data_IF_645678187008
#
_entry.id   IF_645678187008
#
_cell.length_a   1.000
_cell.length_b   1.000
_cell.length_c   1.000
_cell.angle_alpha   90.00
_cell.angle_beta   90.00
_cell.angle_gamma   90.00
#
_symmetry.space_group_name_H-M   'P 1'
#
loop_
_entity.id
_entity.type
_entity.pdbx_description
1 polymer ?
#
# COMPACT_ATOMS: atom_id res chain seq x y z
N UNK A 1 -53.52 9.41 6.18
CA UNK A 1 -53.51 10.49 5.18
C UNK A 1 -52.59 9.61 3.83
N UNK A 2 -52.86 9.62 2.42
CA UNK A 2 -52.81 8.50 1.98
C UNK A 2 -51.48 8.34 1.32
N UNK A 3 -50.60 7.69 1.22
CA UNK A 3 -49.21 7.26 1.07
C UNK A 3 -48.72 8.33 0.11
N UNK A 4 -47.69 9.37 0.37
CA UNK A 4 -47.28 10.42 -0.76
C UNK A 4 -46.53 9.38 -1.68
N UNK A 5 -46.87 9.45 -3.17
CA UNK A 5 -46.21 9.16 -4.34
C UNK A 5 -45.17 10.01 -4.56
N UNK A 6 -44.09 10.06 -4.76
CA UNK A 6 -42.93 10.95 -5.30
C UNK A 6 -42.33 10.17 -6.27
N UNK A 7 -41.75 11.21 -7.48
CA UNK A 7 -40.78 10.47 -8.68
C UNK A 7 -39.51 10.13 -8.06
N UNK A 8 -38.77 9.43 -8.81
CA UNK A 8 -37.36 9.05 -8.23
C UNK A 8 -36.52 10.18 -7.65
N UNK A 9 -36.63 11.31 -8.91
CA UNK A 9 -35.98 12.65 -8.88
C UNK A 9 -36.57 13.47 -7.98
N UNK A 10 -37.63 13.72 -7.80
CA UNK A 10 -37.78 14.29 -6.84
C UNK A 10 -37.85 14.24 -5.44
N UNK A 11 -37.26 12.98 -4.88
CA UNK A 11 -36.92 11.86 -3.94
C UNK A 11 -35.65 12.25 -3.45
N UNK A 12 -35.00 12.45 -4.75
CA UNK A 12 -33.27 12.68 -4.72
C UNK A 12 -32.82 13.91 -4.33
N UNK A 13 -33.91 14.56 -5.43
CA UNK A 13 -33.53 16.07 -5.44
C UNK A 13 -33.36 16.74 -3.79
N UNK A 14 -34.93 16.50 -3.15
CA UNK A 14 -34.88 16.69 -1.58
C UNK A 14 -33.67 16.24 -1.45
N UNK A 15 -33.32 15.21 -1.09
CA UNK A 15 -32.03 14.37 -0.81
C UNK A 15 -30.82 15.62 -1.21
N UNK A 16 -30.38 15.65 -2.25
CA UNK A 16 -29.54 16.79 -2.68
C UNK A 16 -29.67 17.97 -2.03
N UNK A 17 -30.96 18.85 -1.82
CA UNK A 17 -30.70 19.82 -1.08
C UNK A 17 -30.60 19.94 0.50
N UNK A 18 -30.97 18.49 0.91
CA UNK A 18 -30.76 18.56 2.27
C UNK A 18 -29.18 18.18 2.57
N UNK A 19 -28.29 17.63 1.55
CA UNK A 19 -27.03 17.62 2.03
C UNK A 19 -26.75 19.16 1.93
N UNK A 20 -26.92 19.38 0.62
CA UNK A 20 -25.90 21.11 0.48
C UNK A 20 -26.57 22.13 1.53
N UNK A 21 -27.41 22.23 2.09
CA UNK A 21 -27.79 22.61 3.31
C UNK A 21 -27.52 22.49 4.35
N UNK A 22 -27.08 21.42 4.89
CA UNK A 22 -26.69 20.38 5.72
C UNK A 22 -25.05 20.76 6.03
N UNK A 23 -24.43 20.51 4.76
CA UNK A 23 -23.07 20.10 4.64
C UNK A 23 -22.46 21.44 3.85
N UNK A 24 -23.38 22.67 4.01
CA UNK A 24 -22.55 23.89 3.21
C UNK A 24 -20.69 23.92 3.53
N UNK A 25 -20.56 23.77 4.55
CA UNK A 25 -19.38 23.76 5.44
C UNK A 25 -18.40 22.79 4.47
N UNK A 26 -17.35 23.24 4.48
CA UNK A 26 -15.87 22.07 4.58
C UNK A 26 -15.56 21.79 6.07
N UNK A 27 -15.37 20.36 6.05
CA UNK A 27 -14.68 20.05 7.07
C UNK A 27 -13.50 19.05 7.06
N UNK A 28 -12.74 19.02 7.90
CA UNK A 28 -12.00 18.15 8.14
C UNK A 28 -11.90 16.61 8.23
N UNK A 29 -11.47 15.49 7.68
CA UNK A 29 -11.82 14.24 7.53
C UNK A 29 -10.37 13.34 7.13
N UNK A 30 -10.42 12.43 8.39
CA UNK A 30 -9.45 11.56 7.91
C UNK A 30 -10.24 10.03 7.13
N UNK A 31 -9.03 10.03 6.57
CA UNK A 31 -9.28 8.79 5.30
C UNK A 31 -8.10 7.82 5.05
N UNK A 32 -8.18 6.73 4.10
CA UNK A 32 -7.36 6.15 3.53
C UNK A 32 -7.64 6.03 2.15
N UNK A 33 -6.66 6.61 0.86
CA UNK A 33 -6.90 6.18 -0.17
C UNK A 33 -6.88 4.64 -0.90
N UNK A 34 -7.67 4.41 -1.11
CA UNK A 34 -7.88 2.62 -1.61
C UNK A 34 -8.03 2.88 -2.88
N UNK A 35 -7.72 3.60 -3.90
CA UNK A 35 -7.81 3.85 -5.08
C UNK A 35 -7.45 5.56 -5.84
N UNK A 36 -6.72 5.88 -6.56
CA UNK A 36 -6.83 7.08 -7.39
C UNK A 36 -6.33 7.06 -8.95
N UNK A 37 -7.21 8.01 -9.38
CA UNK A 37 -6.91 8.03 -10.87
C UNK A 37 -7.25 9.33 -11.61
N UNK A 38 -6.90 9.79 -12.44
CA UNK A 38 -6.53 11.41 -13.16
C UNK A 38 -7.44 11.03 -14.20
N UNK A 39 -8.74 11.67 -14.60
CA UNK A 39 -8.73 11.66 -16.12
C UNK A 39 -9.15 13.25 -16.45
N UNK A 40 -9.03 13.94 -17.40
CA UNK A 40 -9.66 14.95 -17.66
C UNK A 40 -8.85 16.07 -17.16
N UNK A 41 -7.75 15.43 -15.87
CA UNK A 41 -7.11 17.00 -14.95
C UNK A 41 -8.02 16.83 -13.83
N UNK A 42 -9.24 16.16 -13.64
CA UNK A 42 -9.70 15.42 -12.52
C UNK A 42 -8.95 14.34 -11.66
N UNK A 43 -8.60 15.00 -10.19
CA UNK A 43 -8.45 13.48 -9.87
C UNK A 43 -9.20 12.62 -8.85
N UNK A 44 -9.72 11.35 -9.31
CA UNK A 44 -10.73 10.67 -8.41
C UNK A 44 -9.71 9.66 -7.35
N UNK A 45 -10.68 9.81 -6.20
CA UNK A 45 -10.32 9.15 -5.37
C UNK A 45 -10.98 7.83 -4.49
N UNK A 46 -11.32 6.81 -4.42
CA UNK A 46 -11.78 6.40 -3.32
C UNK A 46 -11.30 6.03 -1.76
N UNK A 47 -12.03 7.08 -1.08
CA UNK A 47 -11.93 6.58 0.25
C UNK A 47 -12.61 5.87 1.13
N UNK A 48 -11.57 5.36 2.33
CA UNK A 48 -12.09 4.46 3.15
C UNK A 48 -11.67 4.80 4.74
N UNK A 49 -12.22 4.04 5.71
CA UNK A 49 -12.01 3.88 6.54
C UNK A 49 -11.93 2.71 7.50
N UNK A 50 -10.87 2.39 8.06
CA UNK A 50 -10.86 1.25 8.66
C UNK A 50 -11.04 1.21 9.99
N UNK A 51 -11.85 0.15 10.90
CA UNK A 51 -11.58 0.32 12.11
C UNK A 51 -10.36 -0.15 13.09
N UNK A 52 -9.82 0.36 13.68
CA UNK A 52 -8.07 0.61 13.95
C UNK A 52 -7.82 -1.07 14.63
N UNK A 53 -6.51 -1.39 14.06
CA UNK A 53 -6.32 -2.71 14.31
C UNK A 53 -6.83 -4.25 13.59
N UNK A 54 -7.74 -3.46 12.62
CA UNK A 54 -8.74 -4.53 11.89
C UNK A 54 -8.21 -4.17 10.28
N UNK A 55 -8.79 -4.70 9.45
CA UNK A 55 -8.76 -4.28 7.93
C UNK A 55 -10.60 -4.13 7.79
N UNK A 56 -11.06 -4.19 8.64
CA UNK A 56 -12.62 -3.98 8.31
C UNK A 56 -13.07 -2.41 8.44
N UNK A 57 -13.21 -2.35 6.84
CA UNK A 57 -14.21 -1.18 6.26
C UNK A 57 -15.18 -0.41 6.97
N UNK A 58 -15.35 0.65 7.75
CA UNK A 58 -16.48 1.17 8.63
C UNK A 58 -17.56 2.16 7.80
N UNK A 59 -16.07 2.70 6.87
CA UNK A 59 -16.77 4.00 6.01
C UNK A 59 -16.48 3.97 4.85
N UNK A 60 -16.91 4.17 3.49
CA UNK A 60 -16.35 4.34 2.50
C UNK A 60 -17.16 5.18 1.48
N UNK A 61 -16.48 5.98 0.78
CA UNK A 61 -17.49 7.06 -0.30
C UNK A 61 -16.34 7.75 -1.56
N UNK A 62 -16.57 8.40 -2.22
CA UNK A 62 -15.92 8.42 -3.46
C UNK A 62 -15.70 9.83 -3.40
N UNK A 63 -13.73 10.38 -3.45
CA UNK A 63 -13.20 11.54 -3.13
C UNK A 63 -13.20 12.34 -4.60
N UNK A 64 -13.41 13.67 -4.98
CA UNK A 64 -13.32 14.70 -6.41
C UNK A 64 -12.43 15.62 -5.85
N UNK A 65 -11.13 15.96 -6.52
CA UNK A 65 -10.45 16.90 -6.50
C UNK A 65 -10.22 17.66 -7.31
N UNK A 66 -11.28 18.52 -7.94
CA UNK A 66 -11.49 19.49 -9.23
C UNK A 66 -10.22 19.81 -10.07
N UNK A 67 -10.50 20.11 -11.10
CA UNK A 67 -8.96 20.54 -12.18
C UNK A 67 -8.31 21.80 -12.15
N UNK A 68 -9.72 22.28 -11.49
CA UNK A 68 -8.87 23.74 -11.09
C UNK A 68 -8.53 23.77 -9.57
N UNK A 69 -8.00 22.82 -8.99
CA UNK A 69 -7.52 22.86 -7.96
C UNK A 69 -6.53 21.65 -7.34
N UNK A 70 -6.60 20.57 -8.76
CA UNK A 70 -5.97 19.35 -8.39
C UNK A 70 -4.52 19.46 -8.59
N UNK A 71 -4.16 20.10 -9.37
CA UNK A 71 -2.47 20.59 -9.98
C UNK A 71 -1.96 21.42 -9.00
N UNK A 72 -2.40 22.21 -8.22
CA UNK A 72 -2.14 23.17 -6.85
C UNK A 72 -1.91 21.95 -5.89
N UNK A 73 -3.13 21.51 -5.64
CA UNK A 73 -2.86 20.84 -3.93
C UNK A 73 -1.85 19.66 -4.18
N UNK A 74 -1.95 18.68 -5.21
CA UNK A 74 -1.30 17.62 -5.41
C UNK A 74 0.47 18.15 -5.05
N UNK A 75 0.71 19.10 -6.20
CA UNK A 75 1.96 19.87 -5.99
C UNK A 75 2.59 20.36 -4.44
N UNK A 76 1.52 20.90 -3.68
CA UNK A 76 1.59 21.62 -2.64
C UNK A 76 1.84 20.07 -1.73
N UNK A 77 1.11 18.97 -1.86
CA UNK A 77 1.16 17.86 -0.91
C UNK A 77 2.71 16.84 -1.23
N UNK A 78 2.87 17.15 -2.47
CA UNK A 78 4.14 16.96 -3.20
C UNK A 78 5.63 17.44 -2.72
N UNK A 79 5.37 18.43 -2.46
CA UNK A 79 6.58 19.41 -1.98
C UNK A 79 6.80 19.50 -0.97
N UNK A 80 5.98 19.29 0.13
CA UNK A 80 5.60 19.55 1.92
C UNK A 80 6.35 18.03 2.32
N UNK A 81 5.49 17.08 1.70
CA UNK A 81 5.77 15.45 2.49
C UNK A 81 6.85 14.76 1.76
N UNK A 82 7.67 15.70 0.48
CA UNK A 82 8.00 14.70 -0.61
C UNK A 82 7.45 13.54 -0.92
N UNK A 83 6.29 13.20 -0.76
CA UNK A 83 6.00 11.98 -1.57
C UNK A 83 4.60 12.57 -2.40
N UNK A 84 4.61 11.38 -3.72
CA UNK A 84 2.86 11.37 -3.76
C UNK A 84 2.19 11.21 -3.49
N UNK A 85 0.79 11.99 -3.56
CA UNK A 85 -0.51 11.04 -3.13
C UNK A 85 -0.81 9.80 -3.95
N UNK A 86 -0.85 8.28 -3.38
CA UNK A 86 -0.70 7.47 -3.61
C UNK A 86 -1.90 6.43 -2.86
N UNK A 87 -1.70 5.51 -3.25
CA UNK A 87 -2.37 3.92 -2.38
C UNK A 87 -2.22 3.92 -1.33
N UNK A 88 -3.19 3.47 -0.25
CA UNK A 88 -2.99 2.88 0.76
C UNK A 88 -2.47 4.23 1.68
N UNK A 89 -1.73 5.37 1.23
CA UNK A 89 -1.61 6.78 2.42
C UNK A 89 -2.99 6.62 2.80
N UNK A 90 -2.63 7.20 4.49
CA UNK A 90 -3.49 7.75 5.21
C UNK A 90 -3.62 9.63 5.70
N UNK A 91 -4.63 9.92 5.15
CA UNK A 91 -4.70 11.28 4.90
C UNK A 91 -5.67 12.32 5.57
N UNK A 92 -5.18 13.38 6.25
CA UNK A 92 -6.58 14.35 6.68
C UNK A 92 -6.63 15.47 5.24
N UNK A 93 -8.28 15.05 4.88
CA UNK A 93 -8.37 16.12 4.13
C UNK A 93 -9.90 17.26 4.50
N UNK A 94 -9.72 18.38 3.78
CA UNK A 94 -10.83 19.40 4.12
C UNK A 94 -11.72 18.87 3.12
N UNK A 95 -12.89 18.24 3.28
CA UNK A 95 -13.99 17.65 2.31
C UNK A 95 -15.30 18.50 2.26
N UNK A 96 -15.99 19.11 0.99
CA UNK A 96 -17.54 19.56 1.18
C UNK A 96 -18.29 18.35 0.24
N UNK A 97 -19.69 17.81 1.46
CA UNK A 97 -20.80 17.10 0.69
C UNK A 97 -21.18 16.99 -0.28
N UNK A 98 -21.21 16.76 -1.18
CA UNK A 98 -21.66 16.65 -2.60
C UNK A 98 -22.76 15.02 -3.16
N UNK A 99 -23.59 15.18 -3.09
CA UNK A 99 -25.04 14.24 -4.32
C UNK A 99 -25.79 14.34 -5.12
N UNK A 100 -25.53 13.69 -5.59
CA UNK A 100 -25.65 13.78 -7.37
C UNK A 100 -27.27 12.66 -7.36
N UNK A 101 -28.40 13.44 -8.02
CA UNK A 101 -29.70 12.41 -8.20
C UNK A 101 -28.96 11.19 -8.81
N UNK A 102 -28.36 10.98 -10.03
CA UNK A 102 -27.37 10.08 -10.90
C UNK A 102 -26.45 9.68 -9.86
N UNK A 103 -25.48 9.63 -9.56
CA UNK A 103 -24.08 9.24 -9.18
C UNK A 103 -24.16 9.12 -7.59
N UNK A 104 -24.92 9.38 -6.73
CA UNK A 104 -25.04 9.43 -5.78
C UNK A 104 -24.26 10.27 -4.93
N UNK A 105 -23.63 9.74 -3.33
CA UNK A 105 -22.76 10.55 -2.13
C UNK A 105 -21.92 10.40 -2.87
N UNK A 106 -20.81 11.88 -2.83
CA UNK A 106 -19.16 11.94 -2.86
C UNK A 106 -18.99 13.07 -1.80
N UNK A 107 -17.52 13.47 -1.88
CA UNK A 107 -16.77 14.20 -1.11
C UNK A 107 -16.47 14.88 -2.88
N UNK A 108 -15.95 16.15 -2.59
CA UNK A 108 -15.46 17.21 -2.87
C UNK A 108 -13.77 17.72 -1.87
N UNK A 109 -12.63 17.06 -2.71
CA UNK A 109 -11.39 17.77 -2.01
C UNK A 109 -10.95 18.79 -1.99
N UNK A 110 -11.28 20.06 -1.09
CA UNK A 110 -10.75 21.48 -0.98
C UNK A 110 -9.14 21.30 -0.49
N UNK A 111 -8.74 20.67 0.02
CA UNK A 111 -7.52 20.94 0.94
C UNK A 111 -6.87 19.34 1.36
N UNK A 112 -5.95 18.95 1.67
CA UNK A 112 -4.73 18.18 1.95
C UNK A 112 -3.46 18.64 3.39
N UNK A 113 -3.71 17.63 4.56
CA UNK A 113 -2.93 18.09 5.09
C UNK A 113 -1.80 17.53 5.32
N UNK A 114 -0.27 18.21 4.76
CA UNK A 114 0.78 16.83 4.49
C UNK A 114 1.16 16.60 5.69
N UNK A 115 0.99 17.34 6.85
CA UNK A 115 2.14 17.32 7.60
C UNK A 115 1.15 16.01 8.54
N UNK A 116 0.14 16.07 8.58
CA UNK A 116 -0.92 14.72 8.58
C UNK A 116 0.50 13.49 8.57
N UNK A 117 0.06 13.01 7.03
CA UNK A 117 0.39 12.18 6.13
C UNK A 117 2.00 11.99 7.06
N UNK A 118 2.78 13.05 7.02
CA UNK A 118 4.34 12.53 7.87
C UNK A 118 4.32 12.14 8.95
N UNK A 119 3.23 12.29 9.84
CA UNK A 119 3.26 12.46 11.34
C UNK A 119 2.93 11.03 11.58
N UNK A 120 1.30 10.85 10.96
CA UNK A 120 1.23 9.62 10.76
C UNK A 120 2.13 8.47 10.37
N UNK A 121 3.04 8.25 9.27
CA UNK A 121 4.06 7.69 8.82
C UNK A 121 5.36 7.18 10.22
N UNK A 122 5.39 8.65 10.15
CA UNK A 122 6.48 8.51 11.21
C UNK A 122 6.28 7.55 12.75
N UNK A 123 4.53 7.41 13.22
CA UNK A 123 4.56 7.20 14.47
C UNK A 123 4.26 5.49 13.87
N UNK A 124 3.79 5.31 12.62
CA UNK A 124 3.62 3.66 12.35
C UNK A 124 5.07 3.09 12.01
N UNK A 125 6.26 3.54 11.70
CA UNK A 125 7.27 3.33 11.65
C UNK A 125 7.99 3.22 13.29
N UNK A 126 7.82 4.09 14.19
CA UNK A 126 8.06 4.17 15.58
C UNK A 126 7.17 2.26 16.01
N UNK A 127 6.36 2.44 15.88
CA UNK A 127 5.22 0.73 16.13
C UNK A 127 5.99 -0.13 15.47
N UNK A 128 6.28 0.15 14.70
CA UNK A 128 6.97 -1.21 13.63
C UNK A 128 7.94 -1.94 14.46
N UNK A 129 9.23 -0.83 14.29
CA UNK A 129 10.12 -1.07 15.26
C UNK A 129 10.01 -1.26 16.92
N UNK A 130 9.38 -0.58 17.25
CA UNK A 130 8.77 -1.15 18.92
C UNK A 130 8.20 -2.46 18.92
N UNK A 131 7.36 -2.72 17.99
CA UNK A 131 7.09 -3.97 17.67
C UNK A 131 7.86 -5.40 17.42
N UNK A 132 8.74 -5.18 16.46
CA UNK A 132 10.18 -6.17 15.97
C UNK A 132 10.89 -5.66 16.93
N UNK A 133 11.34 -4.76 18.21
CA UNK A 133 12.43 -5.13 19.20
C UNK A 133 12.14 -5.80 20.51
N UNK A 134 10.19 -5.93 20.59
CA UNK A 134 9.84 -6.57 21.66
C UNK A 134 9.58 -8.09 21.44
N UNK A 135 9.52 -7.96 20.22
CA UNK A 135 9.45 -9.70 19.71
C UNK A 135 10.85 -10.15 19.48
N UNK A 136 12.07 -9.25 19.90
CA UNK A 136 13.43 -9.53 19.59
C UNK A 136 14.02 -10.10 18.38
N UNK A 137 13.22 -9.54 17.23
CA UNK A 137 13.31 -9.84 15.81
C UNK A 137 13.96 -9.15 15.45
N UNK A 138 14.06 -7.46 15.80
CA UNK A 138 14.74 -6.55 15.09
C UNK A 138 16.75 -6.53 14.59
N UNK A 139 16.96 -7.86 15.61
CA UNK A 139 18.42 -7.67 15.20
C UNK A 139 18.80 -9.10 14.80
N UNK A 140 17.50 -10.01 14.78
CA UNK A 140 18.26 -11.58 14.81
C UNK A 140 19.25 -12.08 13.73
N UNK A 141 18.86 -11.16 12.03
CA UNK A 141 19.88 -11.60 11.04
C UNK A 141 21.27 -10.64 11.86
N UNK A 142 21.18 -9.85 12.14
CA UNK A 142 22.69 -8.73 12.62
C UNK A 142 23.32 -9.94 13.39
N UNK A 143 22.53 -10.52 14.24
CA UNK A 143 23.28 -11.56 15.64
C UNK A 143 23.88 -13.34 14.60
N UNK A 144 23.36 -13.24 13.46
CA UNK A 144 24.34 -14.17 12.59
C UNK A 144 25.46 -14.40 12.44
N UNK A 145 26.35 -15.10 12.22
CA UNK A 145 27.40 -15.08 11.99
C UNK A 145 27.90 -14.95 10.44
N UNK A 146 28.63 -13.65 9.90
CA UNK A 146 28.93 -13.98 8.82
C UNK A 146 29.65 -14.88 8.17
N UNK A 147 28.96 -15.70 6.95
CA UNK A 147 30.06 -16.88 6.54
C UNK A 147 30.92 -16.16 5.79
N UNK A 148 31.99 -17.17 6.39
CA UNK A 148 33.34 -17.12 6.05
C UNK A 148 33.61 -17.29 4.19
N UNK A 149 32.82 -17.69 3.47
CA UNK A 149 32.09 -18.07 1.82
C UNK A 149 30.95 -18.44 1.79
N UNK A 150 30.03 -18.23 0.46
CA UNK A 150 29.49 -18.61 -0.27
C UNK A 150 29.12 -19.18 -1.27
N UNK A 151 29.16 -20.37 -1.57
CA UNK A 151 28.79 -20.95 -2.55
C UNK A 151 27.23 -21.57 -2.82
N UNK A 152 26.69 -21.96 -1.79
CA UNK A 152 25.05 -22.50 -2.28
C UNK A 152 24.26 -21.34 -1.73
N UNK A 153 23.59 -20.67 -2.42
CA UNK A 153 22.29 -19.50 -2.23
C UNK A 153 20.84 -20.14 -2.32
N UNK A 154 20.13 -20.15 -1.80
CA UNK A 154 18.69 -20.30 -1.96
C UNK A 154 18.16 -18.80 -2.16
N UNK A 155 17.40 -18.78 -3.22
CA UNK A 155 16.75 -17.19 -3.17
C UNK A 155 15.09 -17.83 -3.74
N UNK A 156 14.51 -16.78 -3.13
CA UNK A 156 12.81 -16.40 -3.09
C UNK A 156 12.60 -15.50 -3.66
N UNK A 157 12.08 -15.16 -4.78
CA UNK A 157 11.77 -14.24 -5.06
C UNK A 157 10.08 -14.34 -5.99
N UNK A 158 9.66 -13.33 -6.57
CA UNK A 158 8.65 -13.01 -7.37
C UNK A 158 9.13 -13.36 -8.98
N UNK A 159 8.48 -13.95 -9.76
CA UNK A 159 8.94 -14.95 -11.14
C UNK A 159 9.47 -13.46 -11.60
N UNK A 160 8.39 -12.40 -11.68
CA UNK A 160 8.33 -11.06 -12.76
C UNK A 160 9.69 -9.46 -11.88
N UNK A 161 10.04 -9.90 -10.40
CA UNK A 161 10.69 -8.91 -9.73
C UNK A 161 11.69 -8.32 -10.79
N UNK A 162 11.43 -6.51 -10.64
CA UNK A 162 12.63 -6.11 -10.55
C UNK A 162 13.76 -6.70 -10.24
N UNK A 163 13.58 -6.56 -9.18
CA UNK A 163 14.84 -6.57 -7.84
C UNK A 163 15.82 -8.11 -8.25
N UNK A 164 14.92 -9.19 -8.92
CA UNK A 164 15.48 -10.52 -9.22
C UNK A 164 16.53 -9.99 -10.52
N UNK A 165 16.36 -9.14 -11.39
CA UNK A 165 16.66 -8.86 -12.71
C UNK A 165 18.03 -7.90 -12.51
N UNK A 166 18.02 -7.31 -11.46
CA UNK A 166 19.56 -6.60 -10.73
C UNK A 166 20.17 -7.81 -10.08
N UNK A 167 19.46 -8.63 -9.14
CA UNK A 167 20.21 -9.49 -8.41
C UNK A 167 20.72 -10.42 -9.74
N UNK A 168 20.50 -10.93 -10.36
CA UNK A 168 20.84 -12.33 -10.93
C UNK A 168 21.95 -11.67 -12.56
N UNK A 169 22.28 -10.19 -12.46
CA UNK A 169 22.83 -9.93 -13.74
C UNK A 169 24.23 -10.12 -12.57
N UNK A 170 24.20 -9.24 -11.40
CA UNK A 170 25.87 -10.42 -10.53
C UNK A 170 25.80 -11.81 -10.10
N UNK A 171 24.71 -12.47 -9.96
CA UNK A 171 24.45 -13.65 -9.59
C UNK A 171 24.85 -14.67 -10.95
N UNK A 172 24.43 -14.26 -12.21
CA UNK A 172 24.60 -15.16 -13.17
C UNK A 172 26.27 -15.13 -13.91
N UNK A 173 26.79 -13.79 -13.13
CA UNK A 173 28.38 -14.08 -13.51
C UNK A 173 29.30 -14.69 -12.73
N UNK A 174 28.79 -14.95 -11.29
CA UNK A 174 29.54 -15.77 -10.57
C UNK A 174 28.79 -17.05 -11.05
N UNK A 175 27.97 -17.64 -10.88
CA UNK A 175 27.80 -19.35 -11.62
C UNK A 175 27.84 -18.92 -12.54
N UNK A 176 28.30 -18.78 -13.47
CA UNK A 176 29.12 -18.59 -15.24
C UNK A 176 30.28 -19.12 -14.56
N UNK A 177 30.77 -17.87 -13.36
CA UNK A 177 32.72 -18.48 -12.88
C UNK A 177 32.71 -19.54 -12.22
N UNK A 178 31.90 -20.42 -11.62
CA UNK A 178 31.71 -21.37 -10.92
C UNK A 178 32.18 -21.47 -9.27
N UNK A 179 31.88 -20.15 -9.11
CA UNK A 179 31.97 -19.18 -7.99
C UNK A 179 30.90 -19.50 -7.03
N UNK A 180 29.53 -19.41 -7.45
CA UNK A 180 28.37 -19.72 -6.44
C UNK A 180 27.27 -20.18 -7.22
N UNK A 181 26.40 -20.99 -6.99
CA UNK A 181 25.31 -21.73 -7.33
C UNK A 181 24.21 -21.03 -6.15
N UNK A 182 22.69 -20.63 -7.07
CA UNK A 182 22.07 -20.05 -6.55
C UNK A 182 20.61 -20.76 -7.20
N UNK A 183 19.66 -21.29 -6.29
CA UNK A 183 18.82 -22.29 -6.31
C UNK A 183 17.12 -21.36 -6.01
N UNK A 184 16.52 -20.91 -6.93
CA UNK A 184 15.46 -19.83 -7.19
C UNK A 184 13.76 -21.16 -6.57
N UNK A 185 13.45 -20.15 -5.72
CA UNK A 185 12.11 -20.40 -5.71
C UNK A 185 11.32 -19.32 -5.33
N UNK A 186 9.60 -19.38 -6.61
CA UNK A 186 8.89 -18.23 -6.48
C UNK A 186 8.14 -18.51 -5.28
N UNK A 187 7.62 -17.15 -4.86
CA UNK A 187 6.36 -16.58 -4.09
C UNK A 187 5.87 -15.52 -4.70
N UNK A 188 4.45 -14.88 -3.88
CA UNK A 188 3.73 -13.58 -4.20
C UNK A 188 4.31 -12.97 -3.04
N UNK A 189 4.91 -11.69 -3.25
CA UNK A 189 5.16 -10.68 -2.36
C UNK A 189 4.37 -9.23 -2.04
N UNK A 190 2.84 -9.34 -3.09
CA UNK A 190 1.82 -8.63 -2.46
C UNK A 190 0.35 -8.95 -2.10
N UNK A 191 -0.11 -8.74 -1.50
CA UNK A 191 -1.68 -8.55 -1.05
C UNK A 191 -1.62 -9.47 0.32
N UNK A 192 -3.24 -10.00 0.26
CA UNK A 192 -2.98 -10.94 1.62
C UNK A 192 -2.31 -12.05 2.12
N UNK A 193 -1.65 -12.88 0.45
CA UNK A 193 -1.73 -14.02 0.79
C UNK A 193 0.11 -14.05 0.78
N UNK A 194 0.62 -13.15 1.04
CA UNK A 194 1.99 -12.86 0.83
C UNK A 194 2.67 -13.79 1.77
N UNK A 195 2.36 -13.41 2.90
CA UNK A 195 3.67 -14.16 4.01
C UNK A 195 2.94 -15.49 4.02
N UNK A 196 1.94 -16.16 3.99
CA UNK A 196 1.74 -17.27 3.68
C UNK A 196 2.57 -17.53 2.27
N UNK A 197 2.30 -17.35 1.66
CA UNK A 197 3.45 -17.35 0.33
C UNK A 197 4.86 -17.63 0.24
N UNK A 198 5.38 -17.03 0.84
CA UNK A 198 6.43 -17.06 1.06
C UNK A 198 7.16 -17.79 2.19
N UNK A 199 6.15 -18.46 3.15
CA UNK A 199 6.45 -18.88 4.28
C UNK A 199 6.53 -20.24 3.80
N UNK A 200 5.61 -21.14 2.58
CA UNK A 200 5.68 -22.22 1.89
C UNK A 200 6.64 -22.55 0.88
N UNK A 201 6.84 -21.32 0.12
CA UNK A 201 7.98 -21.03 -1.05
C UNK A 201 9.15 -21.94 -0.05
N UNK A 202 9.49 -20.83 1.12
CA UNK A 202 10.87 -21.42 2.14
C UNK A 202 10.59 -22.66 1.97
N UNK A 203 9.43 -22.99 3.12
CA UNK A 203 9.14 -24.65 3.66
C UNK A 203 9.60 -25.66 2.09
N UNK A 204 9.35 -25.16 1.17
CA UNK A 204 9.23 -26.28 -0.02
C UNK A 204 10.67 -26.39 -0.40
N UNK A 205 11.21 -24.91 -0.59
CA UNK A 205 12.93 -24.91 -1.26
C UNK A 205 13.99 -25.86 0.09
N UNK A 206 13.42 -25.50 1.26
CA UNK A 206 14.35 -26.12 2.00
C UNK A 206 14.03 -27.69 2.04
N UNK A 207 12.93 -28.15 2.13
CA UNK A 207 12.60 -30.08 1.63
C UNK A 207 13.13 -30.12 0.71
N UNK A 208 13.34 -29.39 -0.54
CA UNK A 208 14.20 -29.93 -1.46
C UNK A 208 15.32 -29.84 -1.32
N UNK A 209 15.93 -28.59 -0.95
CA UNK A 209 17.50 -28.59 -0.82
C UNK A 209 17.68 -29.98 0.15
N UNK A 210 17.20 -30.19 1.32
CA UNK A 210 17.35 -31.44 2.17
C UNK A 210 17.58 -32.64 1.72
N UNK A 211 17.31 -32.96 0.02
CA UNK A 211 17.01 -33.91 -0.59
C UNK A 211 17.85 -33.48 -1.71
N UNK A 212 18.44 -32.29 -2.06
CA UNK A 212 19.69 -33.17 -2.95
C UNK A 212 21.25 -32.35 -2.59
N UNK A 213 20.74 -31.65 -0.90
CA UNK A 213 22.04 -31.43 -0.59
C UNK A 213 22.20 -31.95 0.87
N UNK A 214 23.96 -32.23 1.20
CA UNK A 214 24.09 -32.60 2.41
C UNK A 214 24.17 -31.29 3.84
N UNK A 215 24.46 -30.21 2.57
CA UNK A 215 24.65 -28.81 3.79
C UNK A 215 23.50 -28.28 3.92
N UNK A 216 23.09 -27.24 4.63
CA UNK A 216 22.38 -26.28 4.40
C UNK A 216 23.06 -24.94 3.34
N UNK A 217 21.76 -24.24 3.21
CA UNK A 217 22.16 -22.85 2.17
C UNK A 217 23.16 -22.57 3.12
N UNK A 218 24.03 -21.59 2.74
CA UNK A 218 25.75 -20.74 3.09
C UNK A 218 24.24 -19.59 3.24
N UNK A 219 23.59 -19.07 2.37
CA UNK A 219 22.49 -17.84 2.37
C UNK A 219 21.03 -18.44 2.02
N UNK A 220 20.42 -17.57 2.74
CA UNK A 220 18.87 -17.86 1.94
C UNK A 220 18.80 -16.04 1.97
N UNK A 221 18.44 -15.57 0.43
CA UNK A 221 18.00 -14.28 0.12
C UNK A 221 16.57 -14.02 -0.27
N UNK A 222 16.00 -13.33 0.19
CA UNK A 222 14.67 -12.96 0.53
C UNK A 222 14.12 -11.81 -0.76
N UNK A 223 14.13 -11.74 -2.05
CA UNK A 223 13.92 -10.69 -2.82
C UNK A 223 12.77 -10.29 -3.40
N UNK A 224 11.94 -8.88 -2.63
CA UNK A 224 10.61 -8.12 -3.13
C UNK A 224 10.96 -7.76 -4.08
N UNK A 225 9.53 -7.80 -5.22
CA UNK A 225 9.46 -6.85 -6.44
C UNK A 225 9.18 -5.63 -6.19
N UNK A 226 9.46 -4.50 -6.56
CA UNK A 226 8.86 -3.19 -6.45
C UNK A 226 9.63 -2.05 -5.01
N UNK A 227 10.08 -1.27 -5.19
CA UNK A 227 10.11 -0.42 -6.31
C UNK A 227 11.66 0.25 -6.01
N UNK A 228 12.82 0.69 -7.12
CA UNK A 228 13.51 1.96 -7.40
C UNK A 228 13.26 2.63 -6.29
N UNK A 229 14.46 3.13 -5.59
CA UNK A 229 14.62 4.53 -4.86
C UNK A 229 15.06 5.68 -5.82
#
# INVERSE_FOLDING_TARGET
MPDQQLSLSDYLETVQEIVKIAFGDPVWVKAEIRSLNTKSGHCYLELAEKEEGTDKVIASCKGTIWKSTAAKLLYKFQNESGMELSKDLNILIKVKASFSPQYGFSVNIEDIDSSFTLGDLARRYQQIVKQLTEDGLIDKNKKLPTPFDINKVLVIAPEQAAGLGDFRKDADILYKAGVCEFIYHSATFQGNTAAASIIASLSQGLRQWANEYKTPPDLIVIIRGGGAV
#
